data_IF_584298941623
#
_entry.id   IF_584298941623
#
_cell.length_a   1.000
_cell.length_b   1.000
_cell.length_c   1.000
_cell.angle_alpha   90.00
_cell.angle_beta   90.00
_cell.angle_gamma   90.00
#
_symmetry.space_group_name_H-M   'P 1'
#
loop_
_entity.id
_entity.type
_entity.pdbx_description
1 polymer ?
#
# COMPACT_ATOMS: atom_id res chain seq x y z
N UNK A 1 15.49 -22.58 -23.20
CA UNK A 1 14.19 -21.95 -22.20
C UNK A 1 13.78 -21.11 -23.17
N UNK A 2 12.29 -21.29 -23.55
CA UNK A 2 11.15 -20.13 -23.32
C UNK A 2 11.79 -18.99 -22.32
N UNK A 3 11.11 -17.82 -22.23
CA UNK A 3 11.01 -17.31 -20.92
C UNK A 3 9.55 -17.20 -21.15
N UNK A 4 9.03 -17.05 -19.76
CA UNK A 4 7.65 -17.04 -19.25
C UNK A 4 7.35 -15.81 -19.42
N UNK A 5 6.83 -14.85 -20.14
CA UNK A 5 6.91 -13.85 -20.19
C UNK A 5 5.29 -13.17 -19.29
N UNK A 6 4.24 -13.85 -19.51
CA UNK A 6 3.66 -13.91 -18.07
C UNK A 6 3.80 -13.81 -17.11
N UNK A 7 4.65 -14.31 -16.24
CA UNK A 7 5.34 -14.77 -14.79
C UNK A 7 5.91 -13.80 -14.63
N UNK A 8 6.71 -13.25 -15.43
CA UNK A 8 7.52 -11.82 -15.48
C UNK A 8 7.06 -10.88 -15.16
N UNK A 9 6.12 -10.68 -16.17
CA UNK A 9 5.08 -9.42 -16.00
C UNK A 9 4.08 -9.53 -15.11
N UNK A 10 3.75 -10.56 -13.92
CA UNK A 10 2.83 -11.07 -13.31
C UNK A 10 3.91 -10.24 -11.89
N UNK A 11 5.40 -10.84 -11.83
CA UNK A 11 6.21 -10.15 -11.05
C UNK A 11 6.26 -8.82 -10.85
N UNK A 12 6.91 -8.46 -12.06
CA UNK A 12 7.11 -6.81 -12.39
C UNK A 12 5.63 -5.88 -11.68
N UNK A 13 4.38 -6.55 -12.24
CA UNK A 13 3.06 -5.64 -11.22
C UNK A 13 3.23 -5.94 -9.99
N UNK A 14 3.52 -7.18 -9.63
CA UNK A 14 3.13 -7.42 -8.10
C UNK A 14 4.69 -6.67 -7.24
N UNK A 15 5.84 -6.60 -7.99
CA UNK A 15 6.67 -5.83 -6.92
C UNK A 15 6.48 -3.94 -7.17
N UNK A 16 5.32 -3.56 -8.56
CA UNK A 16 5.16 -2.26 -8.44
C UNK A 16 4.01 -2.11 -7.07
N UNK A 17 3.04 -2.81 -7.33
CA UNK A 17 1.97 -2.66 -6.17
C UNK A 17 2.84 -2.55 -4.81
N UNK A 18 4.02 -4.02 -4.56
CA UNK A 18 4.43 -3.25 -2.84
C UNK A 18 5.06 -2.08 -2.90
N UNK A 19 5.62 -1.61 -4.17
CA UNK A 19 6.71 -0.69 -3.83
C UNK A 19 5.72 0.65 -3.45
N UNK A 20 4.48 0.62 -4.69
CA UNK A 20 3.27 1.64 -4.18
C UNK A 20 3.61 1.76 -2.46
N UNK A 21 2.47 0.00 -2.00
CA UNK A 21 1.77 0.57 -0.77
C UNK A 21 3.23 0.67 0.28
N UNK A 22 4.57 0.35 0.14
CA UNK A 22 5.54 0.51 0.61
C UNK A 22 6.09 1.98 0.95
N UNK A 23 6.22 3.14 -0.52
CA UNK A 23 6.65 4.21 -0.45
C UNK A 23 5.43 5.60 -0.04
N UNK A 24 4.18 5.21 -1.16
CA UNK A 24 3.14 5.99 -1.02
C UNK A 24 2.12 5.71 0.06
N UNK A 25 2.38 4.60 1.13
CA UNK A 25 2.08 4.12 2.57
C UNK A 25 2.21 5.07 3.56
N UNK A 26 3.60 5.71 3.21
CA UNK A 26 3.99 6.24 4.74
C UNK A 26 3.99 7.91 4.38
N UNK A 27 3.32 8.36 3.11
CA UNK A 27 3.27 9.68 2.51
C UNK A 27 1.64 9.53 2.93
N UNK A 28 0.51 9.07 2.39
CA UNK A 28 -0.59 8.89 2.96
C UNK A 28 -0.78 8.63 4.37
N UNK A 29 0.33 7.87 4.93
CA UNK A 29 0.36 7.78 6.66
C UNK A 29 0.34 9.20 7.39
N UNK A 30 0.96 10.14 6.58
CA UNK A 30 2.03 11.44 6.92
C UNK A 30 0.51 11.98 7.02
N UNK A 31 -0.23 12.41 6.05
CA UNK A 31 -1.66 12.63 5.56
C UNK A 31 -2.80 12.65 6.76
N UNK A 32 -2.88 11.29 6.82
CA UNK A 32 -3.71 10.94 8.29
C UNK A 32 -3.27 11.39 9.75
N UNK A 33 -1.80 11.51 9.96
CA UNK A 33 -1.36 11.85 11.15
C UNK A 33 -1.83 13.41 11.03
N UNK A 34 -2.03 14.08 9.96
CA UNK A 34 -1.94 15.26 9.66
C UNK A 34 -2.76 16.61 10.73
N UNK A 35 -3.81 16.16 10.84
CA UNK A 35 -4.83 16.92 11.64
C UNK A 35 -4.35 16.74 12.97
N UNK A 36 -3.39 16.20 13.64
CA UNK A 36 -2.59 15.68 14.77
C UNK A 36 -1.27 16.39 15.25
N UNK A 37 -0.85 17.03 14.08
CA UNK A 37 0.55 17.80 14.31
C UNK A 37 -0.43 19.20 15.66
N UNK A 38 0.40 19.45 16.26
CA UNK A 38 -0.06 20.54 17.54
C UNK A 38 0.18 21.91 16.98
N UNK A 39 1.10 22.65 16.01
CA UNK A 39 1.36 23.49 15.55
C UNK A 39 1.72 23.40 13.79
N UNK A 40 0.80 24.72 12.89
CA UNK A 40 1.42 25.04 11.70
C UNK A 40 2.69 24.39 11.31
N UNK A 41 3.52 25.01 11.95
CA UNK A 41 5.29 24.75 11.28
C UNK A 41 5.31 23.14 11.54
N UNK A 42 4.68 22.33 12.37
CA UNK A 42 5.38 21.00 12.01
C UNK A 42 4.40 20.37 11.25
N UNK A 43 3.32 21.26 10.78
CA UNK A 43 2.64 20.63 9.35
C UNK A 43 3.58 20.76 8.38
N UNK A 44 4.44 21.83 8.29
CA UNK A 44 5.02 22.56 7.52
C UNK A 44 6.05 20.94 7.51
N UNK A 45 6.96 21.43 8.73
CA UNK A 45 8.29 19.83 8.75
C UNK A 45 7.58 18.39 8.33
N UNK A 46 6.30 18.27 8.69
CA UNK A 46 5.64 17.12 8.23
C UNK A 46 5.69 17.07 6.52
N UNK A 47 5.29 18.05 5.92
CA UNK A 47 5.01 18.22 4.03
C UNK A 47 6.29 17.85 3.86
N UNK A 48 7.36 19.05 4.20
CA UNK A 48 8.95 18.83 3.56
C UNK A 48 9.32 17.65 3.99
N UNK A 49 9.31 16.94 4.75
CA UNK A 49 10.09 15.71 4.97
C UNK A 49 9.42 14.70 3.72
N UNK A 50 8.67 14.77 2.92
CA UNK A 50 8.20 13.98 1.91
C UNK A 50 8.38 14.30 0.71
N UNK A 51 8.23 15.60 0.41
CA UNK A 51 7.80 16.86 -0.61
C UNK A 51 9.33 16.29 -1.71
N UNK A 52 10.50 15.28 -1.91
CA UNK A 52 11.21 15.26 -2.48
C UNK A 52 11.23 13.93 -3.75
N UNK A 53 10.15 13.09 -2.48
CA UNK A 53 9.81 11.65 -2.83
C UNK A 53 8.46 11.36 -3.44
N UNK A 54 7.54 12.71 -2.67
CA UNK A 54 5.66 11.67 -2.60
C UNK A 54 5.32 11.58 -4.34
N UNK A 55 5.59 12.34 -5.42
CA UNK A 55 5.29 12.37 -6.47
C UNK A 55 5.84 11.11 -7.24
N UNK A 56 6.89 10.69 -7.14
CA UNK A 56 7.87 9.58 -7.39
C UNK A 56 7.39 8.12 -7.29
N UNK A 57 6.72 8.41 -5.67
CA UNK A 57 5.94 7.26 -5.54
C UNK A 57 4.56 6.54 -5.76
N UNK A 58 4.15 8.29 -6.27
CA UNK A 58 2.57 7.58 -7.15
C UNK A 58 3.01 7.18 -8.60
N UNK A 59 4.06 7.14 -8.99
CA UNK A 59 4.67 6.36 -10.25
C UNK A 59 4.28 4.75 -10.01
N UNK A 60 4.35 4.30 -9.35
CA UNK A 60 4.36 2.59 -8.98
C UNK A 60 2.80 2.21 -8.92
N UNK A 61 1.86 3.08 -8.36
CA UNK A 61 0.54 2.65 -8.76
C UNK A 61 0.47 3.42 -10.70
N UNK A 62 0.41 4.04 -11.29
CA UNK A 62 0.81 3.76 -12.77
C UNK A 62 1.22 2.62 -13.40
N UNK A 63 2.38 2.56 -12.89
CA UNK A 63 3.03 0.94 -13.65
C UNK A 63 2.17 -0.20 -13.13
N UNK A 64 1.55 -0.38 -11.67
CA UNK A 64 0.85 -1.67 -11.11
C UNK A 64 -0.82 -1.56 -12.35
N UNK A 65 -1.21 -0.32 -12.29
CA UNK A 65 -2.80 -0.13 -12.76
C UNK A 65 -2.50 0.11 -14.43
N UNK A 66 -1.26 0.38 -15.16
CA UNK A 66 -1.14 0.71 -16.42
C UNK A 66 -0.50 -0.89 -17.03
N UNK A 67 0.42 -1.52 -16.30
CA UNK A 67 1.04 -2.58 -16.50
C UNK A 67 -0.19 -3.82 -16.29
N UNK A 68 -0.92 -3.40 -15.35
CA UNK A 68 -2.26 -4.92 -15.89
C UNK A 68 -2.79 -4.47 -16.50
N UNK A 69 -3.36 -3.30 -17.15
CA UNK A 69 -3.91 -2.64 -18.07
C UNK A 69 -3.31 -3.75 -19.76
N UNK A 70 -2.04 -3.36 -19.90
CA UNK A 70 -1.47 -3.62 -21.01
C UNK A 70 -1.08 -5.30 -21.00
N UNK A 71 -0.35 -5.85 -19.99
CA UNK A 71 0.16 -7.21 -19.80
C UNK A 71 -1.14 -7.82 -19.56
N UNK A 72 -2.24 -7.72 -19.23
CA UNK A 72 -3.17 -8.95 -18.44
C UNK A 72 -4.53 -8.17 -18.82
N UNK A 73 -4.79 -7.76 -20.18
CA UNK A 73 -6.03 -7.06 -20.56
C UNK A 73 -7.47 -7.87 -19.78
N UNK A 74 -7.67 -9.29 -19.85
CA UNK A 74 -8.99 -10.07 -19.39
C UNK A 74 -9.27 -9.75 -17.59
N UNK A 75 -7.67 -9.88 -17.03
CA UNK A 75 -7.88 -9.30 -15.67
C UNK A 75 -8.21 -8.09 -15.21
N UNK A 76 -7.91 -6.75 -16.14
CA UNK A 76 -7.93 -5.88 -16.27
C UNK A 76 -9.93 -5.39 -16.45
N UNK A 77 -10.18 -6.39 -17.55
CA UNK A 77 -11.65 -6.13 -17.63
C UNK A 77 -12.27 -6.51 -17.00
N UNK A 78 -11.91 -7.44 -16.05
CA UNK A 78 -12.97 -8.41 -14.96
C UNK A 78 -12.56 -7.17 -13.68
N UNK A 79 -11.76 -6.98 -13.49
CA UNK A 79 -11.45 -5.95 -12.21
C UNK A 79 -11.78 -4.67 -11.92
N UNK A 80 -11.42 -4.13 -13.11
CA UNK A 80 -12.15 -2.65 -12.82
C UNK A 80 -13.46 -1.49 -12.83
N UNK A 81 -14.28 -2.57 -13.77
CA UNK A 81 -15.57 -2.42 -13.98
C UNK A 81 -16.04 -2.79 -12.17
N UNK A 82 -15.69 -3.96 -11.57
CA UNK A 82 -15.76 -4.44 -10.43
C UNK A 82 -15.71 -3.09 -9.39
N UNK A 83 -14.15 -3.17 -9.43
CA UNK A 83 -13.82 -1.78 -8.41
C UNK A 83 -14.22 -0.77 -8.73
N UNK A 84 -14.49 -0.36 -10.05
CA UNK A 84 -14.92 1.51 -10.24
C UNK A 84 -14.96 2.32 -9.79
N UNK A 85 -15.82 2.43 -8.81
CA UNK A 85 -16.15 3.35 -7.79
C UNK A 85 -15.13 3.02 -6.80
N UNK A 86 -14.33 2.41 -5.92
CA UNK A 86 -13.40 2.84 -4.96
C UNK A 86 -12.03 3.09 -5.79
N UNK A 87 -11.84 2.94 -7.32
CA UNK A 87 -10.22 3.22 -7.91
C UNK A 87 -10.66 5.05 -8.35
N UNK A 88 -11.84 5.04 -8.56
CA UNK A 88 -12.42 6.40 -9.33
C UNK A 88 -12.22 7.71 -7.63
N UNK A 89 -12.91 6.92 -6.46
CA UNK A 89 -12.54 7.72 -5.29
C UNK A 89 -11.50 7.88 -4.86
N UNK A 90 -10.60 6.74 -5.00
CA UNK A 90 -9.25 6.73 -4.79
C UNK A 90 -8.29 7.91 -5.93
N UNK A 91 -8.45 7.75 -6.79
CA UNK A 91 -7.58 8.92 -8.01
C UNK A 91 -8.13 9.95 -7.66
N UNK A 92 -9.57 10.56 -7.10
CA UNK A 92 -10.09 11.97 -6.64
C UNK A 92 -9.53 12.48 -5.68
N UNK A 93 -8.96 11.24 -5.16
CA UNK A 93 -8.50 11.63 -3.50
C UNK A 93 -6.95 11.94 -3.70
N UNK A 94 -6.59 11.48 -4.53
CA UNK A 94 -4.91 11.49 -4.45
C UNK A 94 -4.45 12.61 -5.70
N UNK A 95 -5.45 13.20 -6.50
CA UNK A 95 -5.41 14.79 -6.74
C UNK A 95 -5.42 15.16 -6.17
N UNK A 96 -6.46 15.53 -4.98
CA UNK A 96 -7.02 16.52 -4.23
C UNK A 96 -5.96 16.26 -3.09
N UNK A 97 -5.30 15.01 -2.69
CA UNK A 97 -3.67 15.38 -1.79
C UNK A 97 -2.58 16.09 -2.55
N UNK A 98 -2.36 15.99 -3.87
CA UNK A 98 -1.41 16.68 -4.85
C UNK A 98 -1.92 18.07 -4.84
N UNK A 99 -3.13 18.36 -5.67
CA UNK A 99 -3.53 19.65 -5.32
C UNK A 99 -3.31 20.41 -4.19
N UNK A 100 -3.69 19.55 -2.84
CA UNK A 100 -3.36 20.24 -1.72
C UNK A 100 -1.97 20.63 -0.75
N UNK A 101 -1.26 19.76 -1.71
CA UNK A 101 0.20 19.87 -1.07
C UNK A 101 1.08 20.48 -1.77
N UNK A 102 0.75 21.45 -2.92
CA UNK A 102 1.53 21.90 -3.84
C UNK A 102 0.49 23.39 -3.40
N UNK A 103 -0.62 23.92 -3.08
CA UNK A 103 -1.50 24.93 -3.15
C UNK A 103 -1.09 25.46 -2.21
N UNK A 104 -0.76 24.48 -0.60
CA UNK A 104 -1.33 25.70 0.66
C UNK A 104 0.09 26.03 0.93
N UNK A 105 1.42 26.46 0.36
CA UNK A 105 2.06 26.83 0.86
C UNK A 105 1.78 28.30 -0.19
N UNK A 106 1.11 28.55 -1.07
CA UNK A 106 0.55 29.44 -1.41
C UNK A 106 -1.00 30.38 -1.18
N UNK A 107 -1.58 29.40 -0.20
CA UNK A 107 -2.56 29.78 0.70
C UNK A 107 -2.59 31.26 1.46
N UNK A 108 -3.66 32.09 1.50
CA UNK A 108 -3.90 33.23 2.41
C UNK A 108 -4.25 32.34 3.98
N UNK A 109 -4.52 32.57 4.83
CA UNK A 109 -4.95 31.89 5.89
C UNK A 109 -6.14 31.01 6.36
N UNK A 110 -7.36 31.63 5.50
CA UNK A 110 -8.07 30.74 4.90
C UNK A 110 -8.24 29.41 3.79
N UNK A 111 -7.17 30.07 3.40
CA UNK A 111 -6.77 29.01 1.83
C UNK A 111 -5.57 27.50 2.82
N UNK A 112 -4.85 28.28 3.57
CA UNK A 112 -4.12 27.49 4.74
C UNK A 112 -5.05 25.98 5.43
N UNK A 113 -5.95 26.71 5.92
CA UNK A 113 -7.02 26.19 6.58
C UNK A 113 -7.66 25.18 5.46
N UNK A 114 -8.46 25.67 4.65
CA UNK A 114 -8.61 24.88 3.71
C UNK A 114 -8.03 23.18 2.72
N UNK A 115 -6.80 23.52 2.65
CA UNK A 115 -5.85 22.58 1.87
C UNK A 115 -4.98 21.94 2.57
N UNK A 116 -5.03 22.52 4.29
CA UNK A 116 -4.80 21.50 5.37
C UNK A 116 -5.78 20.35 5.36
N UNK A 117 -7.03 20.76 5.35
CA UNK A 117 -8.35 19.49 5.54
C UNK A 117 -8.57 18.56 4.33
N UNK A 118 -8.19 19.28 3.10
CA UNK A 118 -7.76 18.74 2.14
C UNK A 118 -6.92 17.82 1.72
N UNK A 119 -5.52 18.15 2.43
CA UNK A 119 -4.50 16.61 2.40
C UNK A 119 -4.91 15.95 3.41
N UNK A 120 -4.99 16.42 4.51
CA UNK A 120 -5.68 15.27 5.13
C UNK A 120 -6.66 14.22 4.82
N UNK A 121 -8.07 14.58 4.17
CA UNK A 121 -9.21 13.86 3.59
C UNK A 121 -8.73 13.45 3.01
N UNK A 122 -8.06 14.34 1.91
CA UNK A 122 -7.59 12.97 0.49
C UNK A 122 -6.63 12.25 0.73
N UNK A 123 -5.97 11.96 2.11
CA UNK A 123 -5.28 11.06 2.20
C UNK A 123 -5.90 10.09 2.59
N UNK A 124 -6.83 10.27 4.03
CA UNK A 124 -7.93 9.10 4.53
C UNK A 124 -8.52 8.82 3.66
N UNK A 125 -9.28 9.53 2.53
CA UNK A 125 -10.00 9.11 1.76
C UNK A 125 -9.27 8.09 1.00
N UNK A 126 -7.95 8.43 -0.29
CA UNK A 126 -7.31 7.69 -0.92
C UNK A 126 -7.29 6.44 -0.32
N UNK A 127 -6.52 6.31 0.88
CA UNK A 127 -5.88 4.73 1.97
C UNK A 127 -7.56 4.15 2.04
N UNK A 128 -8.70 4.57 2.19
CA UNK A 128 -10.17 4.03 2.86
C UNK A 128 -10.32 3.09 1.15
N UNK A 129 -9.78 4.34 0.04
CA UNK A 129 -10.75 3.40 -0.96
C UNK A 129 -9.23 2.11 -1.43
N UNK A 130 -8.15 2.39 -1.73
CA UNK A 130 -7.31 0.94 -1.45
C UNK A 130 -7.80 0.28 -0.46
N UNK A 131 -8.09 0.34 0.24
CA UNK A 131 -8.71 -1.20 1.31
C UNK A 131 -9.72 -1.26 0.80
N UNK A 132 -10.71 -0.87 0.58
CA UNK A 132 -11.92 -1.01 -0.02
C UNK A 132 -11.80 -1.99 -1.40
N UNK A 133 -10.95 -1.74 -2.71
CA UNK A 133 -10.44 -2.16 -3.71
C UNK A 133 -9.57 -3.69 -3.34
N UNK A 134 -8.99 -3.72 -2.15
CA UNK A 134 -8.48 -4.75 -1.77
C UNK A 134 -9.26 -6.05 -1.15
N UNK A 135 -9.69 -5.20 -0.29
CA UNK A 135 -10.94 -6.11 0.50
C UNK A 135 -12.05 -6.86 -0.66
N UNK A 136 -12.27 -5.63 -1.42
CA UNK A 136 -13.12 -6.20 -2.65
C UNK A 136 -12.35 -7.43 -3.31
N UNK A 137 -11.44 -7.20 -4.08
CA UNK A 137 -10.27 -7.97 -5.16
C UNK A 137 -10.12 -9.47 -3.89
N UNK A 138 -9.98 -9.65 -2.49
CA UNK A 138 -10.11 -10.55 -1.84
C UNK A 138 -11.45 -11.28 -1.76
N UNK A 139 -12.52 -10.76 -1.60
CA UNK A 139 -13.82 -11.46 -1.88
C UNK A 139 -14.00 -11.86 -3.10
N UNK A 140 -13.37 -11.22 -4.22
CA UNK A 140 -13.60 -11.93 -5.45
C UNK A 140 -14.99 -10.97 -6.32
N UNK A 141 -14.44 -11.72 -7.69
CA UNK A 141 -15.91 -10.83 -8.09
C UNK A 141 -16.58 -11.65 -9.41
N UNK A 142 -17.85 -10.97 -9.18
CA UNK A 142 -18.52 -11.94 -10.11
C UNK A 142 -18.37 -12.01 -11.46
N UNK A 143 -18.09 -13.01 -11.91
CA UNK A 143 -17.90 -13.31 -13.53
C UNK A 143 -19.16 -13.86 -13.97
N UNK A 144 -19.24 -13.80 -15.57
CA UNK A 144 -19.92 -14.38 -16.75
C UNK A 144 -18.94 -14.05 -17.79
N UNK A 145 -18.35 -15.74 -17.63
CA UNK A 145 -17.08 -15.83 -18.78
C UNK A 145 -15.75 -14.81 -18.56
N UNK A 146 -15.72 -14.05 -19.17
CA UNK A 146 -14.95 -12.98 -18.82
C UNK A 146 -14.85 -11.63 -18.32
N UNK A 147 -16.27 -11.65 -18.01
CA UNK A 147 -16.69 -10.21 -18.65
C UNK A 147 -17.18 -9.89 -16.87
N UNK A 148 -17.46 -9.10 -16.01
CA UNK A 148 -18.08 -8.66 -15.08
C UNK A 148 -19.36 -8.62 -15.12
N UNK A 149 -19.94 -9.35 -13.97
CA UNK A 149 -21.76 -9.29 -14.15
C UNK A 149 -22.03 -9.23 -12.11
N UNK A 150 -21.53 -8.77 -11.59
CA UNK A 150 -21.67 -8.46 -10.51
C UNK A 150 -22.42 -6.49 -10.28
N UNK A 151 -23.04 -6.70 -9.27
CA UNK A 151 -23.63 -5.33 -8.74
C UNK A 151 -22.30 -4.08 -9.15
N UNK A 152 -22.96 -2.98 -9.06
CA UNK A 152 -22.17 -1.59 -8.67
C UNK A 152 -21.87 -1.66 -7.18
N UNK A 153 -22.20 -2.21 -6.17
CA UNK A 153 -21.70 -2.34 -5.01
C UNK A 153 -20.90 -3.53 -3.92
N UNK A 154 -20.89 -4.29 -4.88
CA UNK A 154 -20.31 -5.52 -4.50
C UNK A 154 -19.32 -5.97 -3.60
N UNK A 155 -18.47 -4.72 -3.99
CA UNK A 155 -17.23 -4.46 -3.03
C UNK A 155 -17.51 -3.80 -1.78
N UNK A 156 -18.36 -3.39 -1.48
CA UNK A 156 -19.23 -2.69 -0.85
C UNK A 156 -19.92 -3.80 0.29
N UNK A 157 -18.88 -4.50 1.30
CA UNK A 157 -19.31 -5.54 2.64
C UNK A 157 -18.19 -5.12 3.97
N UNK A 158 -18.89 -5.45 4.90
CA UNK A 158 -18.14 -5.50 6.18
C UNK A 158 -16.75 -6.17 6.32
N UNK A 159 -16.88 -6.89 5.29
CA UNK A 159 -15.32 -7.13 5.29
C UNK A 159 -14.44 -6.24 4.17
N UNK A 160 -14.74 -5.64 3.23
CA UNK A 160 -13.87 -5.02 2.74
C UNK A 160 -13.77 -3.44 3.56
N UNK A 161 -14.68 -3.53 4.38
CA UNK A 161 -14.65 -2.03 5.27
C UNK A 161 -13.54 -2.27 6.46
N UNK A 162 -13.56 -3.67 7.13
CA UNK A 162 -12.50 -4.02 7.91
C UNK A 162 -11.44 -4.02 7.23
N UNK A 163 -11.22 -4.28 6.06
CA UNK A 163 -9.64 -4.66 5.75
C UNK A 163 -9.40 -2.72 5.21
N UNK A 164 -10.04 -1.81 4.66
CA UNK A 164 -10.06 -0.60 4.74
C UNK A 164 -9.75 0.60 5.97
N UNK A 165 -10.16 -0.21 7.13
CA UNK A 165 -9.86 0.16 8.37
C UNK A 165 -8.07 -0.17 8.49
N UNK A 166 -7.96 -1.48 8.96
CA UNK A 166 -7.14 -2.33 8.39
C UNK A 166 -5.66 -1.53 8.01
N UNK A 167 -5.83 -1.03 6.53
CA UNK A 167 -5.07 -0.35 6.05
C UNK A 167 -4.62 1.06 6.44
N UNK A 168 -5.93 1.67 6.70
CA UNK A 168 -5.70 2.79 7.63
C UNK A 168 -5.14 2.91 8.92
N UNK A 169 -4.69 2.19 9.27
CA UNK A 169 -3.78 1.50 10.80
C UNK A 169 -2.12 1.41 9.99
N UNK A 170 -2.45 0.83 9.36
CA UNK A 170 -1.30 -0.12 8.91
C UNK A 170 -0.62 1.31 8.32
N UNK A 171 -1.01 2.28 7.11
CA UNK A 171 -0.76 3.65 6.98
C UNK A 171 -0.39 4.61 7.73
N UNK A 172 -1.36 4.73 8.79
CA UNK A 172 -0.62 5.78 9.86
C UNK A 172 0.50 4.94 11.19
N UNK A 173 0.79 3.77 10.59
CA UNK A 173 1.87 3.25 11.37
C UNK A 173 3.22 3.48 10.39
N UNK A 174 3.03 3.30 9.14
CA UNK A 174 3.71 3.76 7.97
C UNK A 174 4.58 5.26 8.18
N UNK A 175 3.18 6.00 8.46
CA UNK A 175 3.79 7.58 8.08
C UNK A 175 4.58 8.20 9.57
N UNK A 176 3.83 7.33 10.68
CA UNK A 176 4.38 7.93 11.99
C UNK A 176 6.21 6.97 11.96
N UNK A 177 6.55 6.03 11.60
CA UNK A 177 7.23 5.60 11.45
C UNK A 177 8.42 6.01 10.59
N UNK A 178 8.46 6.73 9.28
CA UNK A 178 8.22 7.32 8.86
C UNK A 178 9.05 8.93 9.54
N UNK A 179 8.25 9.71 10.16
CA UNK A 179 8.57 10.80 10.72
C UNK A 179 9.18 10.28 11.69
N UNK A 180 9.47 9.28 12.34
CA UNK A 180 10.69 9.11 13.38
C UNK A 180 11.84 9.02 12.75
N UNK A 181 11.90 8.83 11.71
CA UNK A 181 12.84 8.61 11.10
C UNK A 181 13.58 9.64 10.50
N UNK A 182 12.64 10.77 9.73
CA UNK A 182 13.10 11.76 9.26
C UNK A 182 13.10 13.19 10.13
N UNK A 183 12.45 13.21 11.22
CA UNK A 183 12.25 14.24 11.80
C UNK A 183 12.87 14.41 13.54
N UNK A 184 12.84 15.14 13.94
CA UNK A 184 13.28 15.92 15.42
C UNK A 184 13.04 16.16 16.37
N UNK A 185 13.31 16.25 17.64
CA UNK A 185 12.25 16.99 18.80
C UNK A 185 11.23 16.72 18.82
N UNK A 186 10.00 17.55 19.16
CA UNK A 186 9.34 17.55 20.02
C UNK A 186 8.17 16.66 18.67
N UNK A 187 8.07 16.97 17.68
CA UNK A 187 7.80 16.14 16.39
C UNK A 187 7.95 14.41 16.59
N UNK A 188 9.72 14.14 16.53
CA UNK A 188 9.58 13.31 16.57
C UNK A 188 9.09 12.31 17.76
N UNK A 189 9.17 12.99 19.17
CA UNK A 189 9.10 12.23 20.31
C UNK A 189 7.27 11.79 20.10
N UNK A 190 6.14 12.62 19.42
CA UNK A 190 5.00 12.27 19.37
C UNK A 190 4.62 11.77 17.88
N UNK A 191 5.59 11.19 17.04
CA UNK A 191 6.10 10.63 16.01
C UNK A 191 6.10 8.82 16.74
N UNK A 192 6.56 8.69 17.85
CA UNK A 192 6.62 7.63 18.67
C UNK A 192 5.17 7.17 19.06
N UNK A 193 4.52 8.29 19.58
CA UNK A 193 3.23 7.76 20.58
C UNK A 193 2.79 7.25 19.34
N UNK A 194 2.12 8.17 18.16
CA UNK A 194 1.28 7.37 17.29
C UNK A 194 1.95 6.33 16.35
N UNK A 195 3.24 5.94 16.30
CA UNK A 195 3.76 4.94 16.32
C UNK A 195 3.49 3.62 17.09
N UNK A 196 3.26 4.35 18.20
CA UNK A 196 3.41 2.86 19.42
C UNK A 196 1.36 2.24 19.57
N UNK A 197 0.51 3.84 19.12
CA UNK A 197 -0.74 3.13 18.72
C UNK A 197 -1.34 2.59 17.63
N UNK A 198 -0.61 3.25 16.65
CA UNK A 198 -1.15 2.34 15.22
C UNK A 198 0.04 1.05 15.49
N UNK A 199 0.99 0.87 15.78
CA UNK A 199 1.34 -0.66 15.70
C UNK A 199 0.58 -1.58 16.48
N UNK A 200 0.08 -1.35 17.92
CA UNK A 200 -1.25 -1.72 18.39
C UNK A 200 -2.36 -2.17 17.47
N UNK A 201 -2.89 -1.23 17.12
CA UNK A 201 -3.89 -0.96 16.12
C UNK A 201 -3.92 -2.02 14.78
N UNK A 202 -2.23 -1.72 13.97
CA UNK A 202 -1.91 -2.53 13.00
C UNK A 202 -2.24 -4.28 13.36
N UNK A 203 -1.81 -4.05 14.50
CA UNK A 203 -1.15 -5.88 15.03
C UNK A 203 -2.66 -6.64 15.24
N UNK A 204 -3.74 -5.69 15.74
CA UNK A 204 -4.56 -6.60 15.91
C UNK A 204 -5.86 -6.16 14.84
N UNK A 205 -5.72 -5.21 13.91
CA UNK A 205 -6.27 -5.28 13.01
C UNK A 205 -5.73 -6.40 11.34
N UNK A 206 -4.42 -6.51 11.92
CA UNK A 206 -4.11 -7.54 10.91
C UNK A 206 -4.62 -9.47 11.25
N UNK A 207 -4.70 -9.62 12.70
CA UNK A 207 -4.90 -10.16 13.00
C UNK A 207 -6.38 -10.79 13.11
N UNK A 208 -7.24 -9.75 12.86
CA UNK A 208 -9.06 -9.70 13.13
C UNK A 208 -9.27 -10.02 11.33
N UNK A 209 -8.58 -9.25 10.39
CA UNK A 209 -8.47 -9.43 8.98
C UNK A 209 -7.47 -10.44 8.74
N UNK A 210 -7.02 -11.41 9.30
CA UNK A 210 -6.58 -12.36 9.03
C UNK A 210 -7.46 -13.80 9.34
N UNK A 211 -8.18 -13.72 10.64
CA UNK A 211 -8.83 -14.61 10.75
C UNK A 211 -10.25 -14.48 10.20
N UNK A 212 -10.93 -13.07 9.55
CA UNK A 212 -11.42 -13.24 8.96
C UNK A 212 -11.63 -13.74 7.53
N UNK A 213 -10.45 -13.62 7.22
CA UNK A 213 -10.44 -13.99 5.33
C UNK A 213 -10.34 -15.65 5.82
N UNK A 214 -9.64 -15.90 6.79
CA UNK A 214 -9.91 -17.70 7.23
C UNK A 214 -11.06 -18.36 6.94
N UNK A 215 -11.81 -17.68 7.39
CA UNK A 215 -13.26 -17.55 8.13
C UNK A 215 -14.24 -17.32 6.97
N UNK A 216 -14.41 -16.52 6.22
CA UNK A 216 -14.86 -16.05 4.70
C UNK A 216 -14.48 -16.64 3.46
N UNK A 217 -13.28 -16.99 3.54
CA UNK A 217 -12.80 -18.10 2.16
C UNK A 217 -12.38 -19.04 2.19
N UNK A 218 -12.83 -20.19 2.19
CA UNK A 218 -12.82 -22.02 2.53
C UNK A 218 -11.21 -22.02 1.40
N UNK A 219 -11.64 -21.42 0.33
CA UNK A 219 -10.03 -21.72 -0.53
C UNK A 219 -8.91 -21.19 -0.17
N UNK A 220 -9.21 -20.44 0.80
CA UNK A 220 -7.69 -19.39 0.99
C UNK A 220 -7.13 -20.06 2.48
N UNK A 221 -8.47 -20.93 3.57
CA UNK A 221 -8.20 -21.68 4.33
C UNK A 221 -7.60 -22.74 3.97
N UNK A 222 -8.00 -23.12 3.21
CA UNK A 222 -7.62 -24.94 2.73
C UNK A 222 -6.28 -24.41 2.35
N UNK A 223 -5.65 -23.28 1.04
CA UNK A 223 -4.08 -23.10 1.19
C UNK A 223 -3.67 -23.13 2.25
N UNK A 224 -3.79 -22.36 3.58
CA UNK A 224 -3.18 -22.50 4.56
C UNK A 224 -3.28 -23.56 5.77
N UNK A 225 -3.90 -24.48 5.42
CA UNK A 225 -4.11 -25.55 5.91
C UNK A 225 -5.28 -25.48 7.29
N UNK A 226 -6.00 -25.09 7.35
CA UNK A 226 -7.48 -24.70 7.56
C UNK A 226 -8.47 -25.46 7.18
N UNK A 227 -8.94 -26.47 6.84
CA UNK A 227 -9.71 -27.00 6.53
C UNK A 227 -11.15 -27.98 7.16
N UNK A 228 -11.98 -27.48 7.04
CA UNK A 228 -13.59 -27.90 7.59
C UNK A 228 -13.16 -28.43 9.49
N UNK A 229 -12.90 -27.33 9.83
CA UNK A 229 -11.64 -27.12 10.98
C UNK A 229 -10.71 -28.21 11.83
N UNK A 230 -10.45 -29.15 10.53
CA UNK A 230 -9.00 -29.31 10.82
C UNK A 230 -7.70 -28.65 10.70
N UNK A 231 -6.74 -29.19 11.13
CA UNK A 231 -5.66 -28.01 11.09
C UNK A 231 -4.53 -29.11 10.98
N UNK A 232 -3.67 -29.03 9.54
CA UNK A 232 -2.58 -29.66 8.95
C UNK A 232 -1.73 -29.01 9.06
N UNK A 233 -0.57 -29.11 9.97
CA UNK A 233 0.92 -28.63 10.38
C UNK A 233 1.71 -28.76 9.17
N UNK A 234 1.09 -30.03 7.71
CA UNK A 234 2.28 -30.30 6.63
C UNK A 234 2.00 -29.22 5.97
N UNK A 235 0.83 -28.48 5.84
CA UNK A 235 0.84 -27.34 5.15
C UNK A 235 1.14 -26.04 5.47
N UNK A 236 0.45 -25.93 6.86
CA UNK A 236 1.26 -24.79 7.40
C UNK A 236 2.47 -24.47 8.10
N UNK A 237 3.35 -25.85 8.28
CA UNK A 237 5.00 -25.67 8.68
C UNK A 237 5.71 -24.74 7.49
N UNK A 238 5.42 -24.52 6.02
CA UNK A 238 6.16 -24.45 5.41
C UNK A 238 5.79 -22.57 5.25
N UNK A 239 4.54 -22.14 5.80
CA UNK A 239 3.82 -21.02 5.08
C UNK A 239 4.13 -20.43 6.70
N UNK A 240 4.57 -21.19 7.93
CA UNK A 240 4.71 -20.04 9.05
C UNK A 240 5.61 -19.15 8.72
N UNK A 241 6.83 -19.10 7.96
CA UNK A 241 7.75 -18.43 7.94
C UNK A 241 7.13 -16.58 7.75
N UNK A 242 6.05 -16.99 6.97
CA UNK A 242 5.32 -15.44 6.61
C UNK A 242 4.27 -14.73 8.03
N UNK A 243 3.53 -15.47 8.50
CA UNK A 243 3.24 -14.58 9.53
C UNK A 243 4.46 -14.34 10.69
N UNK A 244 4.94 -15.64 11.02
CA UNK A 244 6.40 -15.08 11.49
C UNK A 244 7.06 -13.61 11.40
N UNK A 245 7.44 -13.35 10.20
CA UNK A 245 7.82 -12.03 9.60
C UNK A 245 7.11 -10.95 10.10
N UNK A 246 5.67 -11.08 10.00
CA UNK A 246 5.26 -9.94 10.43
C UNK A 246 4.96 -9.76 11.93
N UNK A 247 5.36 -10.85 12.79
CA UNK A 247 5.37 -10.86 14.10
C UNK A 247 6.92 -10.27 14.57
N UNK A 248 7.82 -10.60 13.73
CA UNK A 248 9.08 -10.24 13.87
C UNK A 248 9.26 -8.49 13.76
N UNK A 249 8.37 -8.23 12.29
CA UNK A 249 8.63 -6.84 12.28
C UNK A 249 7.70 -5.65 13.42
N UNK A 250 6.61 -6.71 13.92
CA UNK A 250 6.34 -5.69 15.11
C UNK A 250 7.21 -5.45 15.98
N UNK A 251 7.91 -6.63 16.11
CA UNK A 251 8.95 -6.72 17.23
C UNK A 251 10.15 -5.50 17.27
N UNK A 252 10.20 -5.67 15.70
CA UNK A 252 11.49 -4.62 15.38
C UNK A 252 10.97 -3.05 15.62
N UNK A 253 9.51 -2.57 15.22
CA UNK A 253 9.08 -1.22 15.25
C UNK A 253 8.83 -1.05 16.76
N UNK A 254 8.68 -1.89 17.71
CA UNK A 254 8.62 -1.59 19.35
C UNK A 254 9.94 -1.38 20.17
N UNK A 255 10.90 -2.05 18.80
CA UNK A 255 12.58 -1.81 19.40
C UNK A 255 12.99 -0.48 18.63
N UNK A 256 12.44 -0.43 17.74
CA UNK A 256 13.06 0.95 16.86
C UNK A 256 12.62 2.80 17.43
N UNK A 257 11.08 2.38 18.01
CA UNK A 257 10.66 3.28 18.75
C UNK A 257 11.51 3.25 20.28
N UNK A 258 11.69 2.31 21.20
CA UNK A 258 12.58 2.69 22.13
C UNK A 258 13.65 2.90 22.09
N UNK A 259 14.40 2.28 20.95
CA UNK A 259 16.08 2.52 20.62
C UNK A 259 16.71 3.58 20.22
N UNK A 260 15.74 5.08 19.50
CA UNK A 260 16.38 5.99 19.43
C UNK A 260 17.10 5.32 18.05
N UNK A 261 17.17 4.38 17.88
CA UNK A 261 17.66 4.17 16.00
C UNK A 261 16.42 4.24 15.11
N UNK A 262 16.75 5.46 14.32
CA UNK A 262 15.88 6.09 13.35
C UNK A 262 14.70 5.25 12.26
N UNK A 263 15.73 4.43 11.48
CA UNK A 263 15.15 3.84 10.52
C UNK A 263 14.51 2.44 10.94
N UNK A 264 15.23 2.09 12.30
CA UNK A 264 14.67 0.42 12.24
C UNK A 264 12.98 0.56 12.85
N UNK A 265 12.03 1.18 13.45
CA UNK A 265 10.83 1.27 13.26
C UNK A 265 10.42 0.93 12.03
N UNK A 266 10.69 1.70 10.44
CA UNK A 266 9.66 1.55 9.73
C UNK A 266 10.27 0.58 9.16
N UNK A 267 11.64 0.33 9.13
CA UNK A 267 12.23 -0.96 8.28
C UNK A 267 11.02 -2.40 9.27
N UNK A 268 10.58 -2.31 10.09
CA UNK A 268 10.10 -3.32 10.82
C UNK A 268 8.70 -3.08 10.57
N UNK A 269 7.86 -1.85 10.11
CA UNK A 269 6.78 -1.58 9.66
C UNK A 269 6.44 -2.01 8.04
N UNK A 270 7.95 -2.39 7.31
CA UNK A 270 7.93 -2.39 5.87
C UNK A 270 7.97 -4.45 6.30
N UNK A 271 8.90 -5.18 7.13
CA UNK A 271 8.47 -6.29 7.29
C UNK A 271 6.81 -6.34 7.25
N UNK A 272 6.08 -6.02 8.51
CA UNK A 272 4.64 -6.14 8.44
C UNK A 272 3.80 -6.32 6.99
N UNK A 273 3.83 -5.29 6.34
CA UNK A 273 3.47 -5.26 5.47
C UNK A 273 3.51 -5.93 4.13
N UNK A 274 5.25 -6.69 4.14
CA UNK A 274 5.69 -7.77 3.48
C UNK A 274 4.91 -8.88 3.53
N UNK A 275 4.83 -9.17 5.12
CA UNK A 275 4.52 -10.08 5.78
C UNK A 275 2.84 -10.72 5.16
N UNK A 276 1.81 -9.26 5.13
CA UNK A 276 0.66 -9.50 4.81
C UNK A 276 0.20 -9.42 3.21
N UNK A 277 1.94 -8.81 2.56
CA UNK A 277 1.25 -8.64 0.68
C UNK A 277 1.47 -10.37 0.48
N UNK A 278 2.71 -10.88 0.92
CA UNK A 278 3.50 -12.22 0.54
C UNK A 278 2.13 -13.17 1.18
N UNK A 279 1.52 -13.27 2.15
CA UNK A 279 0.41 -13.98 2.72
C UNK A 279 -0.68 -13.67 1.94
N UNK A 280 -1.09 -12.43 1.12
CA UNK A 280 -2.07 -12.79 -0.25
C UNK A 280 -1.80 -13.20 -1.15
N UNK A 281 -0.27 -12.76 -1.66
CA UNK A 281 0.37 -13.78 -2.89
C UNK A 281 0.42 -15.24 -2.57
N UNK A 282 0.39 -15.73 -1.80
CA UNK A 282 0.73 -17.55 -0.95
C UNK A 282 -1.30 -17.70 -1.50
N UNK A 283 -2.32 -16.69 -1.09
CA UNK A 283 -3.39 -17.35 -1.06
C UNK A 283 -4.19 -16.99 -2.25
N UNK A 284 -3.78 -16.56 -2.94
CA UNK A 284 -4.19 -16.44 -4.46
C UNK A 284 -3.70 -17.14 -5.35
N UNK A 285 -1.92 -16.88 -5.87
CA UNK A 285 -1.37 -17.23 -6.88
C UNK A 285 -1.78 -18.78 -6.83
N UNK A 286 -1.63 -19.60 -8.48
CA UNK A 286 -1.60 -18.41 -9.69
C UNK A 286 -2.01 -17.87 -9.88
N UNK A 287 -3.69 -17.27 -9.45
CA UNK A 287 -4.58 -16.54 -9.76
C UNK A 287 -4.44 -14.86 -9.61
N UNK A 288 -5.13 -14.38 -10.98
CA UNK A 288 -4.47 -12.25 -10.54
C UNK A 288 -5.88 -12.54 -10.44
N UNK A 289 -6.93 -13.09 -11.05
CA UNK A 289 -8.18 -12.41 -10.72
C UNK A 289 -9.06 -13.61 -9.67
N UNK A 290 -8.80 -13.02 -8.50
CA UNK A 290 -9.40 -14.31 -7.45
C UNK A 290 -10.55 -15.43 -7.52
N UNK A 291 -9.85 -15.74 -7.59
CA UNK A 291 -10.54 -17.59 -7.43
C UNK A 291 -11.03 -18.22 -8.76
N UNK A 292 -11.11 -16.92 -10.33
CA UNK A 292 -11.35 -17.53 -11.15
C UNK A 292 -10.81 -17.53 -12.53
N UNK A 293 -9.31 -16.36 -12.55
CA UNK A 293 -8.60 -16.46 -13.64
C UNK A 293 -7.45 -16.96 -13.18
N UNK A 294 -6.10 -17.36 -13.76
CA UNK A 294 -5.08 -17.45 -13.31
C UNK A 294 -3.93 -16.41 -14.50
N UNK A 295 -3.24 -16.10 -14.16
CA UNK A 295 -2.04 -15.35 -14.94
C UNK A 295 -1.55 -15.26 -16.39
N UNK A 296 -1.56 -16.69 -16.72
CA UNK A 296 -1.68 -17.24 -18.17
C UNK A 296 -2.86 -17.22 -18.62
N UNK A 297 -3.90 -17.38 -18.22
CA UNK A 297 -5.39 -17.23 -19.11
C UNK A 297 -5.57 -15.86 -19.02
N UNK A 298 -5.00 -14.59 -17.82
CA UNK A 298 -5.35 -13.52 -18.69
C UNK A 298 -4.23 -12.67 -18.93
N UNK A 299 -2.91 -13.15 -19.53
CA UNK A 299 -2.10 -12.75 -20.14
C UNK A 299 -2.52 -12.27 -21.75
N UNK A 300 -1.99 -11.06 -22.17
CA UNK A 300 -1.31 -10.76 -23.26
C UNK A 300 -0.95 -11.53 -24.52
N UNK A 301 -0.65 -11.38 -25.37
CA UNK A 301 -0.16 -12.74 -26.45
C UNK A 301 1.37 -12.22 -26.59
N UNK A 302 1.78 -12.93 -26.35
CA UNK A 302 3.74 -12.83 -26.13
C UNK A 302 4.39 -12.22 -26.90
N UNK A 303 3.95 -11.61 -28.01
CA UNK A 303 4.86 -10.89 -28.60
C UNK A 303 4.29 -9.31 -28.14
N UNK A 304 3.48 -8.54 -27.90
CA UNK A 304 3.32 -7.71 -27.45
C UNK A 304 3.80 -7.97 -25.52
N UNK A 305 3.80 -8.61 -25.15
CA UNK A 305 4.30 -8.84 -23.63
C UNK A 305 5.87 -8.73 -23.78
N UNK A 306 6.49 -9.40 -24.80
CA UNK A 306 7.95 -9.26 -25.01
C UNK A 306 8.48 -7.72 -26.09
N UNK A 307 7.34 -7.58 -26.36
CA UNK A 307 7.73 -5.95 -27.01
C UNK A 307 7.93 -5.09 -25.80
N UNK A 308 6.81 -4.99 -25.05
CA UNK A 308 6.89 -4.20 -23.89
C UNK A 308 8.01 -4.32 -22.32
N UNK A 309 8.45 -5.84 -23.07
CA UNK A 309 9.26 -5.91 -21.52
C UNK A 309 10.81 -5.48 -22.38
N UNK A 310 11.00 -5.61 -23.44
CA UNK A 310 12.13 -4.65 -24.10
C UNK A 310 12.31 -2.87 -23.33
N UNK A 311 11.25 -2.51 -23.06
CA UNK A 311 11.09 -1.31 -22.92
C UNK A 311 11.12 -1.09 -21.16
N UNK A 312 10.77 -2.05 -20.68
CA UNK A 312 11.19 -2.34 -19.06
C UNK A 312 12.53 -2.40 -18.51
N UNK A 313 12.74 -3.49 -19.34
CA UNK A 313 14.43 -3.76 -18.63
C UNK A 313 15.42 -2.38 -19.14
N UNK A 314 14.92 -1.65 -19.97
CA UNK A 314 15.70 -0.08 -19.55
C UNK A 314 15.29 0.72 -18.64
N UNK A 315 14.21 1.26 -18.81
CA UNK A 315 13.37 1.97 -18.33
C UNK A 315 13.60 1.71 -16.21
N UNK A 316 12.85 0.27 -16.16
CA UNK A 316 12.55 0.20 -14.95
C UNK A 316 14.19 0.26 -13.83
N UNK A 317 15.13 -0.10 -14.42
CA UNK A 317 16.32 0.26 -13.76
C UNK A 317 16.79 1.40 -13.80
N UNK A 318 16.82 1.87 -14.84
CA UNK A 318 16.76 3.35 -14.85
C UNK A 318 15.85 4.36 -13.78
N UNK A 319 14.44 3.76 -13.49
CA UNK A 319 13.77 4.71 -12.69
C UNK A 319 13.99 4.14 -10.91
N UNK A 320 14.38 3.03 -11.05
CA UNK A 320 15.20 2.38 -9.88
C UNK A 320 16.45 3.08 -9.16
N UNK A 321 17.01 3.22 -10.35
CA UNK A 321 18.70 4.23 -10.07
C UNK A 321 18.33 5.66 -9.69
N UNK A 322 17.40 6.34 -10.60
CA UNK A 322 17.13 7.48 -9.95
C UNK A 322 16.71 8.09 -8.62
N UNK A 323 15.50 6.89 -8.34
CA UNK A 323 14.60 6.63 -6.76
C UNK A 323 15.72 6.56 -6.01
N UNK A 324 16.70 5.70 -6.23
CA UNK A 324 17.86 4.97 -4.94
C UNK A 324 18.60 6.64 -5.11
N UNK A 325 18.98 7.27 -5.92
CA UNK A 325 19.34 8.33 -5.79
C UNK A 325 18.85 9.63 -5.26
N UNK A 326 17.85 9.93 -5.88
CA UNK A 326 16.74 11.04 -4.33
C UNK A 326 16.94 10.32 -2.86
N UNK A 327 16.45 9.10 -2.81
CA UNK A 327 16.15 9.07 -1.33
C UNK A 327 17.83 9.24 -0.55
N UNK A 328 19.09 8.66 -1.72
CA UNK A 328 20.30 9.15 -0.68
C UNK A 328 20.13 10.90 -0.73
N UNK A 329 20.02 11.04 -1.96
CA UNK A 329 20.66 13.06 -2.27
C UNK A 329 19.39 13.25 -0.52
N UNK A 330 18.31 12.99 -0.08
CA UNK A 330 17.55 13.65 0.53
C UNK A 330 17.63 12.71 1.99
N UNK A 331 18.39 11.95 2.28
CA UNK A 331 18.36 11.10 3.54
C UNK A 331 18.47 11.69 4.70
N UNK A 332 18.87 13.06 4.76
CA UNK A 332 19.32 14.36 5.73
C UNK A 332 17.36 14.12 6.96
N UNK A 333 17.76 14.47 7.87
CA UNK A 333 16.48 14.85 8.79
C UNK A 333 16.03 16.32 7.98
N UNK A 334 14.50 16.56 8.68
CA UNK A 334 14.16 18.16 8.65
C UNK A 334 13.91 18.65 9.51
N UNK A 335 14.52 19.61 10.23
CA UNK A 335 14.19 20.27 10.80
C UNK A 335 13.60 21.35 11.15
N UNK A 336 12.78 22.12 12.11
CA UNK A 336 11.75 23.40 12.09
C UNK A 336 12.66 25.00 11.65
N UNK A 337 14.41 24.46 11.24
CA UNK A 337 15.20 25.47 10.79
C UNK A 337 14.88 25.36 9.42
N UNK A 338 14.62 24.39 8.86
CA UNK A 338 14.76 23.64 7.75
C UNK A 338 13.21 23.85 7.04
N UNK A 339 12.60 24.69 7.44
CA UNK A 339 11.37 24.57 7.12
C UNK A 339 10.96 25.91 6.26
N UNK A 340 10.53 25.48 4.82
CA UNK A 340 10.20 26.08 3.68
C UNK A 340 11.22 26.18 2.49
N UNK A 341 11.83 24.97 2.12
CA UNK A 341 12.25 24.24 1.11
C UNK A 341 11.80 24.28 -0.17
N UNK A 342 11.50 25.65 -0.74
CA UNK A 342 11.53 26.27 -1.98
C UNK A 342 12.63 27.38 -1.98
#
# INVERSE_FOLDING_TARGET
>A
MSLDLPLIWAGIIATAVLLYVLLDGFDLGIGILFPFAASPQERDVMMDSIAPVWDGNETWLVLGGGGLFAAFPFAYSALMPALYLPVILMLLALILRGVAFEFRHHGRTRGKAFWTAAFAGGSIAATLAQGLVLGGFIQGVTLEGRAFAGGPFDWLTPYSLLVAVGLLAGYTLLGATYLIWRTEGELQVRARRWAWISAGATAALLAVVSVATLLAHPRIAARWGFENGAFDLATLAPLAPIPLLGLVGLGVVILGIRRAHQATSLMGAYLVFLSGYIGLAVGFFPNIVPYDMDFRQAANADNALGLMLVGVVILLPAILGYTAWVYWLFRGKVGSGDAGYH
#
